data_IF_983007245499
#
_entry.id   IF_983007245499
#
_cell.length_a   1.000
_cell.length_b   1.000
_cell.length_c   1.000
_cell.angle_alpha   90.00
_cell.angle_beta   90.00
_cell.angle_gamma   90.00
#
_symmetry.space_group_name_H-M   'P 1'
#
loop_
_entity.id
_entity.type
_entity.pdbx_description
1 polymer ?
#
# COMPACT_ATOMS: atom_id res chain seq x y z
N UNK A 1 32.71 10.13 -3.92
CA UNK A 1 33.58 9.55 -2.89
C UNK A 1 34.58 10.47 -3.23
N UNK A 2 35.48 11.01 -1.85
CA UNK A 2 36.15 11.85 -1.22
C UNK A 2 37.70 10.95 -2.06
N UNK A 3 38.87 11.62 -2.05
CA UNK A 3 40.05 11.09 -2.86
C UNK A 3 40.71 10.40 -1.37
N UNK A 4 41.46 9.15 -1.94
CA UNK A 4 42.20 8.12 -0.77
C UNK A 4 43.18 9.58 0.04
N UNK A 5 43.61 10.44 -0.64
CA UNK A 5 44.76 11.24 0.35
C UNK A 5 43.96 12.33 1.31
N UNK A 6 42.23 12.10 0.99
CA UNK A 6 41.56 12.76 2.06
C UNK A 6 41.96 11.77 2.90
N UNK A 7 41.38 10.24 2.62
CA UNK A 7 40.66 9.50 3.97
C UNK A 7 42.24 8.90 4.88
N UNK A 8 43.53 9.19 4.09
CA UNK A 8 44.78 9.23 4.69
C UNK A 8 44.79 10.09 5.55
N UNK A 9 44.44 11.46 5.63
CA UNK A 9 44.58 12.61 6.45
C UNK A 9 43.66 12.32 7.45
N UNK A 10 42.42 11.76 7.23
CA UNK A 10 41.41 11.97 8.18
C UNK A 10 42.02 10.50 9.14
N UNK A 11 42.87 9.65 9.09
CA UNK A 11 43.50 8.54 9.72
C UNK A 11 44.63 9.30 10.94
N UNK A 12 45.30 9.99 10.12
CA UNK A 12 46.61 10.72 10.41
C UNK A 12 46.25 11.92 11.26
N UNK A 13 45.43 12.81 10.99
CA UNK A 13 45.28 14.04 11.56
C UNK A 13 43.70 14.56 11.14
N UNK A 14 43.18 14.63 12.31
CA UNK A 14 41.35 15.10 11.86
C UNK A 14 41.42 16.60 11.51
N UNK A 15 41.99 17.92 12.73
CA UNK A 15 41.91 18.73 12.03
C UNK A 15 42.58 19.44 10.30
N UNK A 16 43.26 18.65 9.76
CA UNK A 16 43.85 18.64 8.85
C UNK A 16 42.57 18.30 7.47
N UNK A 17 42.44 17.03 7.97
CA UNK A 17 41.44 16.84 7.26
C UNK A 17 40.00 17.29 6.70
N UNK A 18 39.76 18.30 7.92
CA UNK A 18 38.71 19.07 7.87
C UNK A 18 38.97 20.74 7.10
N UNK A 19 40.09 20.98 6.73
CA UNK A 19 40.53 21.90 6.15
C UNK A 19 40.22 21.53 4.45
N UNK A 20 40.66 19.84 4.31
CA UNK A 20 41.18 19.38 2.99
C UNK A 20 39.64 19.10 2.73
N UNK A 21 38.70 18.80 3.50
CA UNK A 21 37.46 18.89 3.24
C UNK A 21 36.60 19.85 2.11
N UNK A 22 37.07 20.92 2.25
CA UNK A 22 36.33 21.95 1.62
C UNK A 22 37.03 21.92 -0.30
N UNK A 23 38.33 21.73 -0.09
CA UNK A 23 39.07 21.44 -1.53
C UNK A 23 38.37 20.17 -2.27
N UNK A 24 37.92 19.05 -1.54
CA UNK A 24 36.90 17.90 -1.80
C UNK A 24 35.74 18.26 -2.31
N UNK A 25 34.85 19.26 -2.01
CA UNK A 25 33.84 20.17 -2.34
C UNK A 25 33.84 20.59 -3.15
N UNK A 26 34.71 21.50 -3.31
CA UNK A 26 35.00 22.44 -4.90
C UNK A 26 35.01 21.29 -5.75
N UNK A 27 35.87 20.11 -5.76
CA UNK A 27 36.43 19.09 -6.64
C UNK A 27 34.78 18.63 -7.27
N UNK A 28 33.53 18.41 -6.49
CA UNK A 28 32.43 18.47 -7.22
C UNK A 28 31.91 19.13 -7.60
N UNK A 29 31.99 20.50 -8.17
CA UNK A 29 31.20 21.54 -8.80
C UNK A 29 31.58 20.84 -10.10
N UNK A 30 30.36 21.14 -10.86
CA UNK A 30 30.00 21.05 -11.98
C UNK A 30 30.34 19.75 -12.39
N UNK A 31 30.04 18.41 -11.85
CA UNK A 31 29.99 17.05 -11.14
C UNK A 31 28.89 16.96 -11.59
N UNK A 32 27.99 15.57 -12.07
CA UNK A 32 27.05 14.83 -12.02
C UNK A 32 27.07 13.98 -10.53
N UNK A 33 26.29 13.91 -9.33
CA UNK A 33 26.16 13.06 -8.44
C UNK A 33 25.18 12.62 -8.67
N UNK A 34 25.38 11.05 -8.47
CA UNK A 34 24.85 9.70 -8.41
C UNK A 34 24.20 9.26 -7.26
N UNK A 35 22.56 9.90 -7.07
CA UNK A 35 21.99 9.22 -6.25
C UNK A 35 21.27 7.97 -5.83
N UNK A 36 21.43 7.28 -4.94
CA UNK A 36 20.45 6.20 -5.19
C UNK A 36 19.31 6.10 -3.59
N UNK A 37 18.32 5.66 -4.21
CA UNK A 37 17.21 6.04 -2.99
C UNK A 37 16.90 4.32 -2.70
N UNK A 38 16.64 3.96 -1.51
CA UNK A 38 16.34 2.35 -1.06
C UNK A 38 14.60 2.44 -1.24
N UNK A 39 14.46 1.42 -0.88
CA UNK A 39 12.83 1.43 -0.36
C UNK A 39 13.12 1.92 1.57
N UNK A 40 11.82 2.70 1.65
CA UNK A 40 11.46 3.24 2.89
C UNK A 40 11.47 2.02 4.00
N UNK A 41 12.27 2.40 5.30
CA UNK A 41 12.40 1.74 6.49
C UNK A 41 11.20 2.23 7.46
N UNK A 42 10.08 1.75 7.29
CA UNK A 42 9.06 1.97 8.38
C UNK A 42 9.72 2.46 9.98
N UNK A 43 8.59 3.58 10.68
CA UNK A 43 9.02 3.99 12.16
C UNK A 43 8.88 2.41 12.83
N UNK A 44 8.13 1.86 12.72
CA UNK A 44 7.85 0.12 13.50
C UNK A 44 8.71 -0.14 13.21
N UNK A 45 9.65 -0.64 12.29
CA UNK A 45 10.54 -1.80 11.67
C UNK A 45 12.09 -1.22 12.91
N UNK A 46 12.18 0.17 12.89
CA UNK A 46 13.06 0.66 13.72
C UNK A 46 13.16 0.69 15.42
N UNK A 47 11.78 1.14 15.84
CA UNK A 47 11.42 1.38 16.83
C UNK A 47 11.51 -0.05 17.44
N UNK A 48 10.97 -1.23 17.07
CA UNK A 48 10.95 -2.60 17.52
C UNK A 48 12.54 -3.20 17.35
N UNK A 49 13.27 -2.26 17.25
CA UNK A 49 15.06 -3.00 17.25
C UNK A 49 15.27 -3.14 18.74
N UNK A 50 15.58 -3.82 19.75
CA UNK A 50 16.32 -4.34 20.95
C UNK A 50 17.55 -3.68 20.95
N UNK A 51 17.84 -2.03 20.23
CA UNK A 51 19.40 -1.88 20.65
C UNK A 51 19.17 -0.32 20.84
N UNK A 52 20.70 -0.15 21.54
CA UNK A 52 21.08 1.24 21.57
C UNK A 52 21.02 2.45 20.44
N UNK A 53 20.66 3.49 20.59
CA UNK A 53 20.40 4.27 19.07
C UNK A 53 22.10 4.48 18.31
N UNK A 54 23.23 4.11 19.42
CA UNK A 54 24.18 3.95 18.25
C UNK A 54 24.55 2.73 17.38
N UNK A 55 24.18 1.63 17.97
CA UNK A 55 23.92 0.58 17.35
C UNK A 55 22.77 0.46 15.89
N UNK A 56 21.78 1.02 16.55
CA UNK A 56 20.78 1.50 15.25
C UNK A 56 21.52 2.32 14.32
N UNK A 57 22.36 3.26 14.40
CA UNK A 57 23.20 4.02 13.42
C UNK A 57 24.47 3.21 12.94
N UNK A 58 24.79 2.33 13.47
CA UNK A 58 25.90 1.24 13.06
C UNK A 58 24.99 0.45 11.85
N UNK A 59 23.77 0.01 12.03
CA UNK A 59 22.78 -1.02 11.58
C UNK A 59 22.10 -0.09 10.55
N UNK A 60 21.54 0.93 10.15
CA UNK A 60 21.46 1.35 8.99
C UNK A 60 22.76 1.93 8.21
N UNK A 61 23.72 2.40 9.19
CA UNK A 61 25.07 2.79 7.80
C UNK A 61 25.18 1.84 6.94
N UNK A 62 25.46 0.51 7.47
CA UNK A 62 24.99 -1.30 7.29
C UNK A 62 24.12 -1.10 5.67
N UNK A 63 23.56 -1.22 6.20
CA UNK A 63 21.82 -1.13 5.12
C UNK A 63 21.95 -0.12 3.65
N UNK A 64 22.69 0.95 4.66
CA UNK A 64 22.82 1.87 3.09
C UNK A 64 23.91 1.63 2.40
N UNK A 65 25.13 1.15 2.95
CA UNK A 65 25.93 0.61 2.25
C UNK A 65 25.98 -0.45 1.29
N UNK A 66 24.88 -1.87 1.77
CA UNK A 66 24.45 -3.09 1.35
C UNK A 66 23.75 -2.34 0.08
N UNK A 67 22.62 -1.68 -0.10
CA UNK A 67 21.90 -0.91 -0.88
C UNK A 67 22.81 -0.16 -2.29
N UNK A 68 23.35 0.68 -1.61
CA UNK A 68 25.02 1.24 -2.80
C UNK A 68 25.48 0.22 -3.68
N UNK A 69 25.68 -0.78 -3.32
CA UNK A 69 26.11 -2.08 -3.80
C UNK A 69 25.37 -2.97 -4.51
N UNK A 70 24.07 -2.96 -4.54
CA UNK A 70 23.01 -3.46 -4.92
C UNK A 70 23.07 -4.83 -4.61
N UNK A 71 22.95 -5.04 -3.13
CA UNK A 71 22.68 -5.97 -2.06
C UNK A 71 21.61 -6.11 -1.29
N UNK A 72 20.87 -7.05 -0.96
CA UNK A 72 19.68 -7.30 -0.06
C UNK A 72 19.79 -6.13 0.90
N UNK A 73 18.50 -5.56 1.48
CA UNK A 73 18.20 -4.78 2.64
C UNK A 73 18.80 -5.90 3.88
N UNK A 74 19.09 -5.09 4.62
CA UNK A 74 18.90 -6.17 6.26
C UNK A 74 18.12 -5.60 6.97
N UNK A 75 17.30 -4.50 6.65
CA UNK A 75 16.12 -4.39 7.39
C UNK A 75 14.65 -4.27 6.41
N UNK A 76 13.55 -4.84 7.48
CA UNK A 76 12.50 -5.16 6.25
C UNK A 76 12.16 -3.61 5.83
N UNK A 77 11.88 -3.67 4.89
CA UNK A 77 11.50 -2.24 4.00
C UNK A 77 10.49 -2.51 3.33
N UNK A 78 9.54 -1.39 3.15
CA UNK A 78 8.48 -1.41 2.19
C UNK A 78 8.57 -0.47 1.05
N UNK A 79 7.57 -1.62 -0.07
CA UNK A 79 7.76 -0.74 -1.57
C UNK A 79 6.79 0.67 -1.55
N UNK A 80 7.31 1.96 -2.35
CA UNK A 80 6.73 2.97 -2.45
C UNK A 80 5.36 2.60 -2.44
N UNK A 81 4.28 3.38 -2.41
CA UNK A 81 2.88 2.96 -2.80
C UNK A 81 3.14 3.73 -3.98
N UNK A 82 1.81 2.91 -5.01
CA UNK A 82 1.72 3.33 -6.61
C UNK A 82 1.85 4.75 -6.87
N UNK A 83 1.82 5.52 -7.68
CA UNK A 83 1.08 6.67 -8.14
C UNK A 83 -0.70 6.87 -8.13
N UNK A 84 -1.33 7.38 -7.69
CA UNK A 84 -2.82 7.86 -8.16
C UNK A 84 -2.71 7.60 -9.83
N UNK A 85 -4.13 6.85 -9.96
CA UNK A 85 -4.63 6.98 -11.38
C UNK A 85 -4.72 7.94 -12.03
N UNK A 86 -5.12 8.43 -13.26
CA UNK A 86 -5.64 9.65 -14.01
C UNK A 86 -6.98 9.38 -13.72
N UNK A 87 -7.73 10.72 -12.71
CA UNK A 87 -8.68 11.21 -12.62
C UNK A 87 -10.33 10.84 -13.53
N UNK A 88 -9.89 11.54 -14.71
CA UNK A 88 -11.30 11.52 -15.77
C UNK A 88 -10.69 9.89 -16.32
N UNK A 89 -10.00 8.86 -16.41
CA UNK A 89 -9.75 7.35 -16.89
C UNK A 89 -10.74 6.60 -15.73
N UNK A 90 -10.33 7.21 -14.38
CA UNK A 90 -10.99 6.84 -12.65
C UNK A 90 -12.21 6.87 -13.23
N UNK A 91 -13.20 7.90 -13.50
CA UNK A 91 -14.24 8.78 -13.63
C UNK A 91 -15.11 8.00 -14.26
N UNK A 92 -14.34 7.74 -15.90
CA UNK A 92 -14.75 6.65 -16.47
C UNK A 92 -15.02 5.08 -16.46
N UNK A 93 -14.19 4.98 -15.82
CA UNK A 93 -14.03 3.36 -15.52
C UNK A 93 -15.19 3.27 -14.02
N UNK A 94 -15.54 4.11 -13.39
CA UNK A 94 -16.38 4.05 -12.07
C UNK A 94 -17.63 4.04 -12.74
N UNK A 95 -17.50 4.88 -13.98
CA UNK A 95 -19.36 4.72 -14.77
C UNK A 95 -19.80 4.29 -15.64
N UNK A 96 -18.81 2.67 -15.98
CA UNK A 96 -19.47 2.01 -16.64
C UNK A 96 -19.69 0.65 -15.51
N UNK A 97 -19.87 1.28 -14.38
CA UNK A 97 -20.48 0.03 -13.23
C UNK A 97 -22.10 0.11 -13.25
N UNK A 98 -22.79 -0.52 -12.38
CA UNK A 98 -23.99 -0.73 -11.86
C UNK A 98 -23.90 0.69 -10.81
N UNK A 99 -24.99 1.80 -10.81
CA UNK A 99 -25.11 2.92 -10.08
C UNK A 99 -26.05 2.02 -8.69
N UNK A 100 -25.53 1.77 -7.45
CA UNK A 100 -26.37 1.48 -6.68
C UNK A 100 -27.39 2.84 -6.03
N UNK A 101 -26.67 3.35 -5.89
CA UNK A 101 -27.84 5.06 -4.75
C UNK A 101 -26.46 6.01 -5.05
N UNK A 102 -27.34 7.23 -4.09
CA UNK A 102 -26.74 8.68 -4.16
C UNK A 102 -26.56 8.46 -2.18
N UNK A 103 -25.26 8.82 -1.85
CA UNK A 103 -25.60 9.05 -0.54
C UNK A 103 -26.19 10.75 0.02
N UNK A 104 -26.22 11.31 0.85
CA UNK A 104 -27.46 12.50 1.38
C UNK A 104 -26.03 13.80 1.16
N UNK A 105 -25.04 13.20 1.48
CA UNK A 105 -23.55 14.30 0.71
C UNK A 105 -23.05 14.12 -0.31
N UNK A 106 -23.61 14.24 -1.30
CA UNK A 106 -23.53 14.13 -3.22
C UNK A 106 -22.49 12.78 -3.33
N UNK A 107 -22.35 11.82 -2.81
CA UNK A 107 -21.66 10.87 -2.66
C UNK A 107 -22.59 9.35 -3.91
N UNK A 108 -21.70 9.21 -4.88
CA UNK A 108 -22.06 7.85 -5.32
C UNK A 108 -21.49 6.42 -4.95
N UNK A 109 -22.88 5.17 -4.73
CA UNK A 109 -21.88 4.19 -4.89
C UNK A 109 -22.54 2.87 -5.72
N UNK A 110 -21.72 2.72 -6.36
CA UNK A 110 -21.58 2.13 -8.04
C UNK A 110 -20.86 0.32 -7.40
N UNK A 111 -21.69 -0.50 -8.23
CA UNK A 111 -20.82 -2.46 -8.00
C UNK A 111 -19.97 -2.48 -9.63
N UNK A 112 -19.28 -2.85 -9.22
CA UNK A 112 -18.17 -3.56 -10.33
C UNK A 112 -17.69 -5.12 -9.98
N UNK A 113 -17.92 -5.57 -11.48
CA UNK A 113 -17.15 -6.90 -11.31
C UNK A 113 -15.74 -6.74 -11.66
N UNK A 114 -15.25 -7.67 -11.29
CA UNK A 114 -13.70 -7.60 -11.22
C UNK A 114 -13.27 -7.38 -12.61
N UNK A 115 -12.41 -6.27 -12.70
CA UNK A 115 -11.92 -6.41 -13.84
C UNK A 115 -10.48 -5.65 -14.53
N UNK A 116 -9.42 -7.21 -14.74
CA UNK A 116 -7.91 -7.26 -14.54
C UNK A 116 -7.69 -5.99 -15.42
N UNK A 117 -6.81 -5.11 -14.81
CA UNK A 117 -5.78 -4.40 -15.08
C UNK A 117 -6.49 -2.97 -15.13
N UNK A 118 -7.76 -2.78 -14.98
CA UNK A 118 -8.78 -1.52 -14.96
C UNK A 118 -8.10 -0.51 -14.48
N UNK A 119 -8.49 0.63 -14.67
CA UNK A 119 -7.48 2.30 -13.75
C UNK A 119 -8.60 1.83 -12.32
N UNK A 120 -9.81 1.49 -12.04
CA UNK A 120 -10.13 1.33 -11.16
C UNK A 120 -10.04 0.14 -10.16
N UNK A 121 -9.41 -0.70 -10.46
CA UNK A 121 -9.35 -2.01 -9.54
C UNK A 121 -7.56 -1.20 -9.34
N UNK A 122 -6.97 -1.08 -10.25
CA UNK A 122 -5.51 -0.49 -9.91
C UNK A 122 -5.38 0.56 -8.48
N UNK A 123 -6.43 1.45 -8.61
CA UNK A 123 -7.13 2.57 -7.77
C UNK A 123 -7.34 2.04 -6.19
N UNK A 124 -8.06 1.09 -6.26
CA UNK A 124 -8.73 0.48 -5.30
C UNK A 124 -7.96 -0.29 -4.32
N UNK A 125 -6.79 -1.14 -5.55
CA UNK A 125 -5.83 -1.57 -4.49
C UNK A 125 -4.46 -0.56 -4.04
N UNK A 126 -4.24 0.41 -4.66
CA UNK A 126 -3.42 1.21 -4.22
C UNK A 126 -4.30 1.32 -2.78
N UNK A 127 -5.25 2.64 -2.89
CA UNK A 127 -6.02 2.89 -1.68
C UNK A 127 -6.19 2.24 -0.25
N UNK A 128 -6.20 0.95 -0.59
CA UNK A 128 -6.27 -0.27 0.08
C UNK A 128 -4.87 0.03 0.85
N UNK A 129 -3.56 0.11 0.03
CA UNK A 129 -2.45 -0.20 0.98
C UNK A 129 -2.19 1.17 1.46
N UNK A 130 -2.63 2.44 1.02
CA UNK A 130 -2.39 3.80 1.72
C UNK A 130 -3.39 3.73 3.01
N UNK A 131 -4.61 3.04 2.68
CA UNK A 131 -4.91 3.00 4.07
C UNK A 131 -5.07 1.97 5.34
N UNK A 132 -4.44 0.85 4.96
CA UNK A 132 -4.26 -0.22 5.95
C UNK A 132 -2.69 -0.16 5.89
N UNK A 133 -1.77 0.41 5.62
CA UNK A 133 -0.51 0.79 6.02
C UNK A 133 -0.37 1.98 6.98
N UNK A 134 -1.65 2.96 6.95
CA UNK A 134 -1.81 4.30 7.81
C UNK A 134 -2.02 3.43 9.35
N UNK A 135 -2.74 2.62 9.12
CA UNK A 135 -2.71 1.97 11.04
C UNK A 135 -2.47 1.04 10.60
N UNK A 136 -0.89 0.79 10.29
CA UNK A 136 -0.02 -0.38 10.76
C UNK A 136 -0.85 -1.88 10.09
N UNK A 137 -1.21 -2.20 9.09
CA UNK A 137 -1.92 -4.04 8.19
C UNK A 137 -1.30 -3.20 7.06
N UNK A 138 -1.04 -2.25 6.52
CA UNK A 138 -0.16 -2.78 5.44
C UNK A 138 0.21 -3.66 4.65
N UNK A 139 0.26 -4.08 3.05
CA UNK A 139 0.98 -5.01 2.88
C UNK A 139 2.87 -5.09 2.17
N UNK A 140 3.16 -3.53 2.48
CA UNK A 140 4.29 -3.36 2.22
C UNK A 140 4.17 -3.44 0.67
N UNK A 141 3.35 -3.89 -0.02
CA UNK A 141 3.94 -3.52 -1.68
C UNK A 141 2.99 -2.28 -2.54
N UNK A 142 3.34 -1.96 -3.10
CA UNK A 142 2.95 -1.12 -4.07
C UNK A 142 1.22 -1.09 -4.34
N UNK A 143 0.58 -1.78 -4.09
CA UNK A 143 -0.75 -2.11 -4.24
C UNK A 143 -0.91 -3.17 -3.37
N UNK A 144 -2.07 -3.12 -2.58
CA UNK A 144 -2.74 -4.31 -2.16
C UNK A 144 -3.77 -4.89 -2.86
N UNK A 145 -3.15 -5.94 -4.07
CA UNK A 145 -4.00 -7.05 -4.44
C UNK A 145 -3.79 -8.26 -4.06
N UNK A 146 -4.77 -9.52 -4.02
CA UNK A 146 -4.43 -10.63 -3.77
C UNK A 146 -5.44 -11.45 -5.15
N UNK A 147 -5.20 -12.83 -4.97
CA UNK A 147 -5.80 -13.97 -5.83
C UNK A 147 -7.56 -14.00 -5.71
N UNK A 148 -8.20 -13.37 -4.86
CA UNK A 148 -9.59 -13.24 -4.41
C UNK A 148 -10.03 -12.61 -5.25
N UNK A 149 -9.31 -11.27 -5.25
CA UNK A 149 -10.20 -9.92 -6.10
C UNK A 149 -11.02 -10.42 -7.59
N UNK A 150 -10.60 -11.69 -8.40
CA UNK A 150 -11.15 -11.38 -9.39
C UNK A 150 -12.63 -12.78 -8.90
N UNK A 151 -12.50 -12.92 -8.47
CA UNK A 151 -13.76 -13.55 -7.44
C UNK A 151 -15.20 -13.51 -6.76
N UNK A 152 -14.85 -11.49 -6.52
CA UNK A 152 -15.61 -10.77 -6.16
C UNK A 152 -15.85 -9.73 -6.43
N UNK A 153 -17.15 -9.34 -6.11
CA UNK A 153 -17.57 -7.77 -6.83
C UNK A 153 -16.57 -6.96 -5.87
N UNK A 154 -16.72 -5.56 -6.59
CA UNK A 154 -16.35 -4.54 -5.58
C UNK A 154 -17.26 -3.25 -5.79
N UNK A 155 -17.71 -2.91 -4.14
CA UNK A 155 -18.36 -1.95 -3.80
C UNK A 155 -17.56 -0.94 -3.87
N UNK A 156 -17.95 0.66 -4.44
CA UNK A 156 -17.09 1.36 -4.79
C UNK A 156 -17.76 3.17 -4.08
N UNK A 157 -17.48 3.84 -3.21
CA UNK A 157 -17.91 5.13 -2.18
C UNK A 157 -17.28 5.84 -3.78
N UNK A 158 -18.11 6.74 -4.36
CA UNK A 158 -17.31 7.61 -5.28
C UNK A 158 -17.62 9.05 -5.10
N UNK A 159 -16.59 9.86 -5.03
CA UNK A 159 -16.60 11.63 -4.56
C UNK A 159 -16.48 12.02 -6.02
N UNK A 160 -17.58 12.49 -6.80
CA UNK A 160 -17.32 13.36 -8.12
C UNK A 160 -16.88 14.68 -8.50
N UNK A 161 -17.01 15.38 -6.96
CA UNK A 161 -16.22 16.96 -6.80
C UNK A 161 -14.88 16.51 -6.93
N UNK A 162 -14.05 15.66 -6.05
CA UNK A 162 -13.29 15.62 -6.09
C UNK A 162 -12.08 14.67 -7.09
N UNK A 163 -13.35 14.04 -8.25
CA UNK A 163 -13.17 12.75 -8.68
C UNK A 163 -12.37 11.44 -8.38
N UNK A 164 -12.55 11.16 -7.00
CA UNK A 164 -11.79 9.77 -6.66
C UNK A 164 -12.64 8.79 -5.61
N UNK A 165 -12.14 7.70 -5.03
CA UNK A 165 -12.64 6.90 -4.34
C UNK A 165 -12.22 7.02 -3.49
N UNK A 166 -13.87 7.69 -2.03
CA UNK A 166 -13.69 7.91 -0.94
C UNK A 166 -13.94 6.67 -0.21
N UNK A 167 -13.93 5.24 -0.61
CA UNK A 167 -13.57 3.84 -0.07
C UNK A 167 -14.45 2.79 -0.72
N UNK A 168 -13.89 1.76 -0.67
CA UNK A 168 -14.86 0.79 -1.34
C UNK A 168 -14.70 -0.74 -0.15
N UNK A 169 -15.20 -1.91 -0.47
CA UNK A 169 -15.02 -3.08 -0.14
C UNK A 169 -15.22 -4.28 -1.40
N UNK A 170 -14.82 -5.33 -0.79
CA UNK A 170 -15.41 -6.32 -2.07
C UNK A 170 -16.63 -7.03 -0.96
N UNK A 171 -17.08 -8.41 -1.93
CA UNK A 171 -17.90 -9.10 -1.20
C UNK A 171 -18.50 -9.98 -2.05
N UNK A 172 -18.62 -11.45 -2.27
CA UNK A 172 -18.97 -12.33 -2.96
C UNK A 172 -20.26 -13.15 -2.30
N UNK A 173 -21.48 -13.56 -2.52
CA UNK A 173 -22.22 -14.40 -2.26
C UNK A 173 -21.61 -15.97 -2.39
N UNK A 174 -22.35 -16.09 -0.98
CA UNK A 174 -21.46 -17.62 -1.19
C UNK A 174 -22.54 -18.77 -1.21
N UNK A 175 -24.16 -18.29 -1.04
CA UNK A 175 -24.96 -19.37 -1.74
C UNK A 175 -26.48 -18.73 -2.08
N UNK A 176 -26.33 -17.34 -2.14
CA UNK A 176 -28.19 -16.89 -1.72
C UNK A 176 -28.67 -17.43 -3.13
N UNK A 177 -30.04 -17.22 -2.88
CA UNK A 177 -30.88 -17.74 -3.92
C UNK A 177 -30.70 -17.42 -5.23
N UNK A 178 -30.40 -18.34 -6.09
CA UNK A 178 -30.17 -17.98 -7.33
C UNK A 178 -28.63 -18.70 -7.73
N UNK A 179 -27.62 -18.21 -6.84
CA UNK A 179 -26.47 -18.22 -7.25
C UNK A 179 -25.84 -19.78 -6.33
N UNK A 180 -25.34 -20.66 -7.34
CA UNK A 180 -24.71 -21.69 -6.76
C UNK A 180 -23.67 -21.77 -5.87
N UNK A 181 -23.83 -22.40 -4.48
CA UNK A 181 -22.74 -22.50 -3.15
C UNK A 181 -21.79 -22.37 -4.02
N UNK A 182 -20.69 -21.68 -3.33
CA UNK A 182 -19.23 -21.04 -4.21
C UNK A 182 -18.16 -22.03 -3.51
N UNK A 183 -17.13 -23.03 -4.00
CA UNK A 183 -16.16 -23.57 -3.51
C UNK A 183 -15.07 -22.83 -2.35
N UNK A 184 -15.38 -23.41 -1.25
CA UNK A 184 -14.74 -22.62 0.23
C UNK A 184 -13.48 -22.29 -0.30
N UNK A 185 -12.82 -22.94 -0.88
CA UNK A 185 -11.10 -22.55 -1.46
C UNK A 185 -11.41 -21.32 -2.44
N UNK A 186 -12.46 -20.79 -2.65
CA UNK A 186 -12.29 -19.26 -3.69
C UNK A 186 -12.49 -18.26 -2.34
N UNK A 187 -12.99 -18.50 -1.11
CA UNK A 187 -13.59 -17.65 -0.36
C UNK A 187 -12.12 -17.14 0.62
N UNK A 188 -12.10 -16.14 0.64
CA UNK A 188 -10.85 -15.31 1.36
C UNK A 188 -10.58 -16.03 2.85
N UNK A 189 -11.62 -15.97 3.62
CA UNK A 189 -11.37 -16.51 4.48
C UNK A 189 -11.60 -18.60 5.19
N UNK A 190 -11.00 -18.92 3.93
CA UNK A 190 -10.90 -20.15 4.03
C UNK A 190 -9.30 -20.47 3.93
N UNK A 191 -8.63 -19.12 4.01
CA UNK A 191 -7.15 -18.69 4.39
C UNK A 191 -6.97 -18.73 5.95
N UNK A 192 -8.04 -18.41 6.33
CA UNK A 192 -8.11 -17.98 8.00
C UNK A 192 -8.34 -19.18 9.23
N UNK A 193 -9.71 -20.01 8.01
CA UNK A 193 -10.76 -20.96 9.07
C UNK A 193 -10.35 -22.21 8.14
N UNK A 194 -10.54 -23.44 9.06
CA UNK A 194 -11.52 -24.86 8.36
C UNK A 194 -12.41 -24.49 8.69
N UNK A 195 -13.52 -25.10 7.86
CA UNK A 195 -14.93 -24.79 7.73
C UNK A 195 -15.46 -25.86 7.90
N UNK A 196 -15.83 -26.51 9.17
CA UNK A 196 -16.47 -27.78 9.00
C UNK A 196 -17.78 -28.09 8.61
N UNK A 197 -17.81 -29.27 8.39
CA UNK A 197 -19.27 -29.49 7.74
C UNK A 197 -20.50 -28.88 8.28
N UNK A 198 -21.00 -28.77 9.60
CA UNK A 198 -21.99 -28.31 10.13
C UNK A 198 -21.85 -26.75 10.11
N UNK A 199 -21.33 -26.19 9.07
CA UNK A 199 -21.09 -24.83 8.19
C UNK A 199 -21.84 -24.40 6.97
N UNK A 200 -21.96 -25.59 6.47
CA UNK A 200 -22.65 -25.78 4.76
C UNK A 200 -23.84 -24.81 4.99
N UNK A 201 -24.51 -25.26 5.57
CA UNK A 201 -26.10 -24.38 6.21
C UNK A 201 -25.57 -23.12 5.84
N UNK A 202 -25.04 -21.77 6.77
CA UNK A 202 -24.61 -20.49 6.65
C UNK A 202 -23.96 -20.59 5.48
N UNK A 203 -22.89 -21.12 4.94
CA UNK A 203 -21.99 -20.97 3.49
C UNK A 203 -23.43 -20.71 2.24
N UNK A 204 -24.45 -21.77 2.61
CA UNK A 204 -25.80 -21.42 1.52
C UNK A 204 -26.33 -20.25 1.37
N UNK A 205 -26.40 -19.54 2.28
CA UNK A 205 -26.77 -18.36 2.47
C UNK A 205 -25.96 -17.36 3.04
N UNK A 206 -24.58 -17.11 2.79
CA UNK A 206 -24.11 -15.81 3.14
C UNK A 206 -23.77 -14.96 1.89
N UNK A 207 -23.05 -13.88 2.71
CA UNK A 207 -21.78 -13.43 2.21
C UNK A 207 -20.72 -13.17 2.63
N UNK A 208 -19.88 -12.72 1.51
CA UNK A 208 -18.06 -13.09 2.87
C UNK A 208 -18.14 -11.58 2.15
N UNK A 209 -17.79 -10.57 3.20
CA UNK A 209 -17.18 -9.04 2.99
C UNK A 209 -15.94 -9.22 3.49
N UNK A 210 -14.86 -8.10 2.54
CA UNK A 210 -13.52 -8.48 2.72
C UNK A 210 -12.94 -7.03 2.20
N UNK A 211 -11.67 -6.64 2.81
CA UNK A 211 -10.95 -5.26 2.18
C UNK A 211 -11.30 -4.14 2.37
N UNK A 212 -12.86 -3.91 3.69
CA UNK A 212 -13.04 -2.90 3.43
C UNK A 212 -12.41 -1.82 4.14
N UNK A 213 -12.23 -0.35 3.29
CA UNK A 213 -11.57 0.87 3.59
C UNK A 213 -12.49 1.99 3.21
N UNK A 214 -11.89 3.15 4.07
CA UNK A 214 -12.26 4.68 3.59
C UNK A 214 -11.05 5.28 3.32
N UNK A 215 -10.50 6.31 2.64
CA UNK A 215 -9.37 6.66 2.37
C UNK A 215 -9.03 7.57 3.46
N UNK A 216 -7.69 7.91 4.14
CA UNK A 216 -7.64 8.92 5.03
C UNK A 216 -7.89 9.97 5.49
N UNK A 217 -8.37 10.60 4.15
CA UNK A 217 -9.31 11.71 3.69
C UNK A 217 -10.54 12.03 4.15
N UNK A 218 -11.21 10.96 4.26
CA UNK A 218 -12.46 10.90 4.91
C UNK A 218 -12.71 9.92 6.14
N UNK A 219 -11.87 9.93 6.79
CA UNK A 219 -11.78 10.00 7.97
C UNK A 219 -12.54 10.69 9.04
N UNK A 220 -13.46 10.24 9.73
CA UNK A 220 -14.25 10.38 10.93
C UNK A 220 -15.43 11.42 10.33
N UNK A 221 -15.85 10.83 8.54
CA UNK A 221 -17.16 11.06 7.74
C UNK A 221 -17.96 9.82 7.96
N UNK A 222 -19.21 9.99 7.35
CA UNK A 222 -20.06 8.82 7.37
C UNK A 222 -19.57 7.91 6.31
N UNK A 223 -18.37 7.94 5.23
CA UNK A 223 -18.03 7.02 4.28
C UNK A 223 -18.49 5.54 4.63
N UNK A 224 -17.99 5.25 6.11
CA UNK A 224 -18.36 3.62 6.34
C UNK A 224 -19.50 3.14 6.21
N UNK A 225 -20.61 4.52 7.11
CA UNK A 225 -21.78 4.24 6.65
C UNK A 225 -22.49 4.01 5.47
N UNK A 226 -21.97 4.83 5.06
CA UNK A 226 -22.93 4.57 3.19
C UNK A 226 -22.27 3.22 2.68
N UNK A 227 -21.42 2.72 2.87
CA UNK A 227 -20.49 1.56 1.95
C UNK A 227 -21.33 0.49 2.45
N UNK A 228 -21.99 0.48 4.12
CA UNK A 228 -23.28 -0.67 4.35
C UNK A 228 -24.60 -0.20 4.34
N UNK A 229 -24.78 0.96 3.13
CA UNK A 229 -26.09 1.22 2.97
C UNK A 229 -26.23 0.44 1.55
N UNK A 230 -25.54 0.62 0.57
CA UNK A 230 -25.47 -0.02 -0.68
C UNK A 230 -25.18 -1.40 -0.91
#
# INVERSE_FOLDING_TARGET
RNSPLFYGLSVLCRPLSTLWLVREMFKQQNRAIAMRIGEPVSHDTLSALPLQPKAVAKLLRKHLYRIGRGKSPLLKTEKAIALPENRQQLRSAVRSGQLLGETKDGKTIWLHDYQPDSPLMREIARLREVSFRAVGEGCGKRRDTDRFDMHYQHMVLWDDDDMEVAGAYRWRATGLAGVPVVDVAELYTSELFHFNDSFAPVLAQGLELGRSFVQPKYWGRRSLDYLWYG
#
